data_IF_719765278656
#
_entry.id   IF_719765278656
#
_cell.length_a   1.000
_cell.length_b   1.000
_cell.length_c   1.000
_cell.angle_alpha   90.00
_cell.angle_beta   90.00
_cell.angle_gamma   90.00
#
_symmetry.space_group_name_H-M   'P 1'
#
loop_
_entity.id
_entity.type
_entity.pdbx_description
1 polymer ?
#
# COMPACT_ATOMS: atom_id res chain seq x y z
N UNK A 1 47.47 -29.57 4.60
CA UNK A 1 46.57 -28.98 4.94
C UNK A 1 45.93 -29.92 6.53
N UNK A 2 45.95 -28.75 7.53
CA UNK A 2 45.50 -29.87 8.72
C UNK A 2 44.07 -29.84 9.10
N UNK A 3 44.02 -31.02 9.15
CA UNK A 3 41.88 -31.91 9.43
C UNK A 3 41.13 -30.60 9.76
N UNK A 4 41.42 -30.09 10.94
CA UNK A 4 40.80 -28.82 11.75
C UNK A 4 40.84 -27.94 10.68
N UNK A 5 41.27 -27.60 9.34
CA UNK A 5 41.00 -26.40 8.89
C UNK A 5 39.74 -26.83 7.79
N UNK A 6 39.75 -27.91 7.60
CA UNK A 6 38.34 -28.35 6.23
C UNK A 6 37.53 -29.32 7.02
N UNK A 7 37.10 -29.21 8.40
CA UNK A 7 36.31 -29.29 9.44
C UNK A 7 35.70 -28.11 8.82
N UNK A 8 36.44 -26.63 9.23
CA UNK A 8 36.00 -25.49 9.97
C UNK A 8 34.89 -24.91 8.27
N UNK A 9 35.74 -24.97 7.40
CA UNK A 9 35.33 -24.65 5.84
C UNK A 9 34.10 -25.87 5.76
N UNK A 10 33.79 -27.13 5.92
CA UNK A 10 32.68 -27.91 5.85
C UNK A 10 31.55 -27.26 6.61
N UNK A 11 31.93 -26.93 7.80
CA UNK A 11 30.81 -26.31 8.78
C UNK A 11 30.43 -25.08 7.80
N UNK A 12 31.33 -24.29 8.12
CA UNK A 12 30.74 -22.92 7.20
C UNK A 12 29.75 -22.82 6.45
N UNK A 13 30.56 -23.51 5.01
CA UNK A 13 29.55 -23.63 3.69
C UNK A 13 28.21 -24.01 3.90
N UNK A 14 28.52 -25.30 5.41
CA UNK A 14 26.63 -25.58 5.37
C UNK A 14 25.75 -24.76 5.93
N UNK A 15 26.62 -24.06 6.98
CA UNK A 15 25.51 -23.25 7.52
C UNK A 15 25.05 -21.87 6.58
N UNK A 16 26.05 -21.25 5.75
CA UNK A 16 25.72 -20.28 4.87
C UNK A 16 25.01 -20.75 3.70
N UNK A 17 24.74 -22.32 3.30
CA UNK A 17 23.84 -22.86 2.45
C UNK A 17 22.41 -22.67 3.15
N UNK A 18 22.48 -22.88 4.43
CA UNK A 18 21.11 -23.13 5.57
C UNK A 18 20.53 -21.58 5.68
N UNK A 19 21.45 -20.36 5.77
CA UNK A 19 20.52 -19.21 6.10
C UNK A 19 19.87 -18.61 4.46
N UNK A 20 21.08 -18.97 3.50
CA UNK A 20 20.82 -18.04 2.38
C UNK A 20 19.19 -19.24 1.94
N UNK A 21 18.97 -19.92 2.07
CA UNK A 21 17.52 -21.19 1.85
C UNK A 21 16.64 -20.23 2.71
N UNK A 22 16.83 -20.34 4.19
CA UNK A 22 15.90 -19.31 4.94
C UNK A 22 15.69 -18.07 4.31
N UNK A 23 17.07 -17.33 3.96
CA UNK A 23 16.34 -15.94 3.44
C UNK A 23 15.39 -15.66 2.46
N UNK A 24 15.75 -16.96 1.45
CA UNK A 24 15.10 -16.64 -0.15
C UNK A 24 13.06 -17.42 0.43
N UNK A 25 13.20 -18.62 1.01
CA UNK A 25 11.68 -18.78 1.91
C UNK A 25 10.90 -17.73 2.07
N UNK A 26 11.47 -16.49 3.51
CA UNK A 26 10.99 -15.42 3.92
C UNK A 26 11.06 -14.22 2.97
N UNK A 27 11.66 -14.42 1.67
CA UNK A 27 11.34 -13.09 0.86
C UNK A 27 11.18 -13.08 -0.08
N UNK A 28 10.28 -14.47 -0.72
CA UNK A 28 9.46 -14.53 -1.28
C UNK A 28 7.97 -13.97 -1.15
N UNK A 29 7.83 -12.85 -1.85
CA UNK A 29 6.84 -11.82 -2.46
C UNK A 29 5.57 -13.16 -3.32
N UNK A 30 4.68 -13.49 -2.29
CA UNK A 30 3.59 -14.19 -2.53
C UNK A 30 2.69 -13.18 -4.22
N UNK A 31 3.25 -13.93 -5.81
CA UNK A 31 2.74 -12.99 -6.58
C UNK A 31 1.56 -14.13 -6.79
N UNK A 32 0.46 -14.38 -6.39
CA UNK A 32 0.02 -15.38 -6.95
C UNK A 32 -1.16 -14.57 -8.04
N UNK A 33 -0.04 -14.41 -9.53
CA UNK A 33 -1.35 -14.70 -10.58
C UNK A 33 -2.14 -15.83 -10.52
N UNK A 34 -3.29 -15.85 -9.93
CA UNK A 34 -4.13 -16.72 -10.72
C UNK A 34 -4.95 -16.11 -11.88
N UNK A 35 -4.61 -15.71 -12.91
CA UNK A 35 -5.50 -15.71 -14.27
C UNK A 35 -6.53 -17.15 -14.31
N UNK A 36 -7.88 -16.73 -13.92
CA UNK A 36 -8.85 -17.30 -14.04
C UNK A 36 -9.53 -17.44 -15.11
N UNK A 37 -9.20 -17.81 -16.43
CA UNK A 37 -10.05 -17.73 -17.90
C UNK A 37 -11.58 -18.22 -16.77
N UNK A 38 -12.36 -17.14 -16.87
CA UNK A 38 -13.95 -17.39 -16.74
C UNK A 38 -14.74 -17.60 -18.08
N UNK A 39 -14.76 -19.31 -18.56
CA UNK A 39 -15.84 -18.55 -19.07
C UNK A 39 -17.47 -18.99 -18.71
N UNK A 40 -18.21 -18.15 -19.14
CA UNK A 40 -19.53 -18.11 -19.00
C UNK A 40 -20.18 -18.88 -18.90
N UNK A 41 -20.63 -19.79 -17.38
CA UNK A 41 -21.72 -20.56 -17.34
C UNK A 41 -22.63 -19.74 -16.32
N UNK A 42 -23.82 -19.37 -16.61
CA UNK A 42 -24.81 -19.10 -15.89
C UNK A 42 -25.68 -20.08 -15.06
N UNK A 43 -25.32 -19.94 -13.89
CA UNK A 43 -26.05 -21.06 -12.95
C UNK A 43 -26.77 -20.00 -11.97
N UNK A 44 -28.16 -20.19 -11.65
CA UNK A 44 -28.70 -19.42 -10.46
C UNK A 44 -28.42 -19.80 -8.88
N UNK A 45 -27.75 -19.24 -8.51
CA UNK A 45 -27.41 -19.15 -6.68
C UNK A 45 -28.62 -18.25 -6.12
N UNK A 46 -28.72 -18.30 -5.18
CA UNK A 46 -30.10 -17.47 -3.91
C UNK A 46 -28.41 -16.50 -4.16
N UNK A 47 -29.16 -15.05 -4.58
CA UNK A 47 -28.15 -14.27 -3.64
C UNK A 47 -28.47 -13.91 -1.74
N UNK A 48 -28.08 -14.81 -1.02
CA UNK A 48 -28.20 -14.07 -0.08
C UNK A 48 -27.79 -12.57 0.00
N UNK A 49 -28.68 -12.00 0.43
CA UNK A 49 -28.75 -10.69 0.33
C UNK A 49 -27.50 -10.19 1.71
N UNK A 50 -26.07 -10.00 1.60
CA UNK A 50 -25.70 -9.62 2.26
C UNK A 50 -25.64 -8.25 2.75
N UNK A 51 -26.23 -7.62 3.58
CA UNK A 51 -25.95 -6.48 3.94
C UNK A 51 -24.94 -5.58 3.74
N UNK A 52 -24.38 -5.05 2.65
CA UNK A 52 -23.51 -4.51 1.98
C UNK A 52 -23.42 -3.31 3.03
N UNK A 53 -22.80 -3.03 4.24
CA UNK A 53 -22.13 -1.73 4.70
C UNK A 53 -21.58 -1.05 3.72
N UNK A 54 -21.79 0.12 3.34
CA UNK A 54 -20.92 0.86 1.96
C UNK A 54 -19.44 1.03 2.79
N UNK A 55 -19.03 -0.11 2.32
CA UNK A 55 -17.50 0.20 2.24
C UNK A 55 -16.89 1.06 1.19
N UNK A 56 -16.98 1.98 1.62
CA UNK A 56 -16.38 3.18 0.57
C UNK A 56 -14.71 2.78 0.34
N UNK A 57 -14.68 2.07 -0.81
CA UNK A 57 -13.02 2.05 -1.46
C UNK A 57 -12.52 3.71 -1.56
N UNK A 58 -10.96 3.41 -1.21
CA UNK A 58 -9.95 4.51 -1.05
C UNK A 58 -9.87 5.07 -2.62
N UNK A 59 -10.55 6.11 -2.76
CA UNK A 59 -10.51 6.91 -4.24
C UNK A 59 -10.04 8.76 -3.21
N UNK A 60 -8.72 8.64 -4.94
CA UNK A 60 -7.99 10.02 -4.57
C UNK A 60 -8.61 10.80 -5.72
N UNK A 61 -9.01 11.91 -5.07
CA UNK A 61 -10.07 13.04 -6.51
C UNK A 61 -9.15 13.58 -7.53
N UNK A 62 -8.55 14.55 -6.09
CA UNK A 62 -7.16 15.36 -6.95
C UNK A 62 -5.89 15.43 -5.52
N UNK A 63 -4.45 15.25 -6.10
CA UNK A 63 -4.48 15.62 -7.51
C UNK A 63 -4.56 14.54 -8.25
N UNK A 64 -4.74 14.53 -9.66
CA UNK A 64 -4.69 13.49 -10.63
C UNK A 64 -3.04 12.96 -10.13
N UNK A 65 -2.73 11.19 -10.60
CA UNK A 65 -1.57 10.86 -10.43
C UNK A 65 -0.60 11.65 -11.35
N UNK A 66 0.53 11.94 -11.27
CA UNK A 66 1.68 12.35 -12.03
C UNK A 66 1.22 13.96 -12.32
N UNK A 67 0.27 14.36 -11.64
CA UNK A 67 0.03 16.01 -11.64
C UNK A 67 1.04 16.94 -11.62
N UNK A 68 1.30 17.69 -12.27
CA UNK A 68 2.00 18.84 -11.97
C UNK A 68 1.84 20.06 -11.16
N UNK A 69 2.36 20.57 -10.28
CA UNK A 69 1.82 21.53 -9.44
C UNK A 69 2.55 22.52 -9.51
N UNK A 70 2.30 23.74 -8.68
CA UNK A 70 2.64 24.93 -9.02
C UNK A 70 3.05 25.65 -7.98
N UNK A 71 2.28 25.02 -6.82
CA UNK A 71 2.39 25.52 -5.60
C UNK A 71 2.63 24.73 -4.89
N UNK A 72 3.75 25.21 -3.34
CA UNK A 72 4.43 24.39 -2.65
C UNK A 72 3.55 23.85 -1.77
N UNK A 73 2.08 23.97 -1.77
CA UNK A 73 1.23 23.11 -0.63
C UNK A 73 0.49 22.65 -1.90
N UNK A 74 -0.08 21.48 -1.99
CA UNK A 74 -1.22 20.86 -2.50
C UNK A 74 -2.46 20.36 -1.64
N UNK A 75 -3.64 20.12 -2.11
CA UNK A 75 -4.86 20.00 -1.59
C UNK A 75 -5.10 18.69 -2.43
N UNK A 76 -5.22 17.83 -1.20
CA UNK A 76 -5.23 16.25 -1.54
C UNK A 76 -6.91 16.07 -1.18
N UNK A 77 -7.78 15.99 -2.19
CA UNK A 77 -9.31 15.54 -1.75
C UNK A 77 -9.30 13.69 -1.81
N UNK A 78 -10.80 13.28 -1.43
CA UNK A 78 -10.62 11.74 -1.76
C UNK A 78 -11.76 11.41 -0.84
N UNK A 79 -12.07 9.83 -1.22
CA UNK A 79 -13.35 9.59 -0.49
C UNK A 79 -12.71 8.00 0.43
N UNK A 80 -13.35 7.94 1.90
CA UNK A 80 -12.46 6.98 2.31
C UNK A 80 -13.24 6.00 3.23
N UNK A 81 -13.27 5.18 3.74
CA UNK A 81 -14.29 4.94 4.83
C UNK A 81 -14.82 5.60 6.03
N UNK A 82 -15.61 5.76 6.28
CA UNK A 82 -16.28 6.19 7.32
C UNK A 82 -15.97 5.82 8.37
N UNK A 83 -15.71 7.15 9.78
CA UNK A 83 -14.92 6.40 11.11
C UNK A 83 -13.43 5.92 10.63
N UNK A 84 -12.84 6.57 10.32
CA UNK A 84 -10.99 6.04 10.01
C UNK A 84 -10.02 6.42 10.21
N UNK A 85 -9.15 6.51 10.42
CA UNK A 85 -7.75 6.81 10.51
C UNK A 85 -7.50 7.30 9.48
N UNK A 86 -6.26 8.07 9.05
CA UNK A 86 -6.20 8.52 7.40
C UNK A 86 -4.97 8.63 7.68
N UNK A 87 -3.79 8.29 7.44
CA UNK A 87 -1.94 8.18 7.40
C UNK A 87 -1.33 8.68 6.11
N UNK A 88 -1.56 10.11 5.98
CA UNK A 88 -1.16 10.88 4.86
C UNK A 88 0.13 11.22 4.60
N UNK A 89 1.43 10.12 4.15
CA UNK A 89 2.70 10.54 3.85
C UNK A 89 3.50 10.79 2.89
N UNK A 90 4.05 11.97 2.67
CA UNK A 90 4.75 12.58 1.56
C UNK A 90 6.81 12.90 2.42
N UNK A 91 7.30 13.06 1.49
CA UNK A 91 8.95 13.21 1.36
C UNK A 91 8.93 14.26 2.91
N UNK A 92 8.41 15.03 3.06
CA UNK A 92 8.27 16.39 3.91
C UNK A 92 7.75 16.84 4.95
N UNK A 93 6.49 15.70 5.06
CA UNK A 93 5.91 15.26 6.62
C UNK A 93 4.74 14.19 6.38
N UNK A 94 4.25 14.18 7.42
CA UNK A 94 3.43 12.82 7.46
C UNK A 94 2.25 13.64 8.05
N UNK A 95 0.84 13.00 7.75
CA UNK A 95 -0.45 13.42 8.61
C UNK A 95 -1.23 12.84 8.74
N UNK A 96 -2.11 12.62 9.99
CA UNK A 96 -2.71 11.73 10.52
C UNK A 96 -3.82 12.54 10.66
N UNK A 97 -5.36 12.46 10.34
CA UNK A 97 -6.93 12.46 10.27
C UNK A 97 -7.48 11.67 10.93
N UNK A 98 -8.30 11.98 11.44
CA UNK A 98 -9.43 11.02 12.36
C UNK A 98 -10.78 11.21 11.12
N UNK A 99 -10.97 10.76 10.18
CA UNK A 99 -11.94 10.75 9.51
C UNK A 99 -13.54 10.83 9.36
N UNK A 100 -14.53 11.57 10.26
CA UNK A 100 -15.82 11.01 10.25
C UNK A 100 -16.73 10.73 9.58
N UNK A 101 -16.35 11.72 8.17
CA UNK A 101 -17.34 11.20 6.82
C UNK A 101 -16.56 10.56 5.91
N UNK A 102 -17.41 10.25 4.75
CA UNK A 102 -17.26 9.88 3.19
C UNK A 102 -15.75 10.67 2.92
N UNK A 103 -15.53 11.77 2.53
CA UNK A 103 -15.01 12.97 2.05
C UNK A 103 -13.74 12.97 2.92
N UNK A 104 -12.63 13.17 2.37
CA UNK A 104 -11.68 14.32 3.26
C UNK A 104 -10.67 15.17 2.13
N UNK A 105 -9.92 16.33 3.06
CA UNK A 105 -9.73 17.08 2.71
C UNK A 105 -7.77 17.44 3.42
N UNK A 106 -7.52 17.50 2.60
CA UNK A 106 -5.62 18.04 3.81
C UNK A 106 -4.85 18.02 2.54
N UNK A 107 -4.20 19.29 3.24
CA UNK A 107 -3.38 20.06 2.30
C UNK A 107 -1.72 19.63 2.98
N UNK A 108 -0.80 19.37 2.00
CA UNK A 108 0.19 18.78 2.18
C UNK A 108 1.44 19.14 1.09
N UNK A 109 2.17 20.03 2.29
CA UNK A 109 3.33 20.37 1.87
C UNK A 109 4.40 19.29 0.90
N UNK A 110 4.57 20.10 -0.23
CA UNK A 110 5.37 19.57 -1.43
C UNK A 110 6.97 20.12 -1.15
N UNK A 111 7.89 18.68 -1.48
CA UNK A 111 9.38 19.20 -2.13
C UNK A 111 9.46 19.32 -3.16
N UNK A 112 10.55 19.97 -3.75
CA UNK A 112 11.08 20.71 -5.19
C UNK A 112 11.10 19.60 -5.78
N UNK A 113 10.32 19.25 -6.93
CA UNK A 113 10.54 17.95 -7.74
C UNK A 113 9.73 17.08 -7.70
N UNK A 114 9.68 15.61 -7.69
CA UNK A 114 8.81 14.82 -7.51
C UNK A 114 8.65 14.28 -5.58
N UNK A 115 7.49 13.85 -5.85
CA UNK A 115 6.98 13.70 -4.09
C UNK A 115 5.88 12.60 -4.52
N UNK A 116 6.43 11.26 -3.58
CA UNK A 116 5.44 9.88 -3.70
C UNK A 116 4.72 10.44 -2.46
N UNK A 117 3.48 10.56 -2.75
CA UNK A 117 2.43 10.76 -1.71
C UNK A 117 1.42 9.32 -1.10
N UNK A 118 1.50 8.63 -0.08
CA UNK A 118 0.91 7.40 0.06
C UNK A 118 -0.17 7.63 1.26
N UNK A 119 -1.50 7.40 0.79
CA UNK A 119 -2.47 7.45 1.43
C UNK A 119 -2.81 5.83 1.92
N UNK A 120 -3.15 6.31 3.69
CA UNK A 120 -3.12 4.75 4.31
C UNK A 120 -4.40 4.48 4.86
N UNK A 121 -5.49 3.87 4.60
CA UNK A 121 -6.91 4.22 5.62
C UNK A 121 -7.06 2.96 6.56
N UNK A 122 -6.94 3.34 7.80
CA UNK A 122 -7.57 2.32 9.01
C UNK A 122 -8.77 2.58 9.59
N UNK A 123 -9.77 1.60 8.55
CA UNK A 123 -11.12 1.69 9.20
C UNK A 123 -10.87 1.42 10.66
N UNK A 124 -12.30 1.78 11.52
CA UNK A 124 -12.49 1.52 13.12
C UNK A 124 -13.15 0.36 13.69
N UNK A 125 -13.61 -0.01 12.05
CA UNK A 125 -14.62 -1.77 12.01
C UNK A 125 -13.43 -2.39 11.29
N UNK A 126 -13.22 -3.65 11.87
CA UNK A 126 -12.42 -4.45 12.16
C UNK A 126 -12.72 -5.51 10.99
N UNK A 127 -13.65 -5.66 10.39
CA UNK A 127 -14.51 -6.43 9.45
C UNK A 127 -14.18 -5.68 7.98
N UNK A 128 -13.59 -4.36 7.93
CA UNK A 128 -12.93 -3.78 6.70
C UNK A 128 -11.75 -3.58 6.48
N UNK A 129 -11.00 -4.04 5.63
CA UNK A 129 -9.64 -3.91 5.86
C UNK A 129 -8.82 -2.79 5.24
N UNK A 130 -8.06 -2.53 5.52
CA UNK A 130 -7.25 -1.86 5.42
C UNK A 130 -6.70 -1.19 3.88
N UNK A 131 -6.66 -0.10 3.40
CA UNK A 131 -7.03 0.39 2.44
C UNK A 131 -5.53 1.48 2.00
N UNK A 132 -5.06 0.80 1.18
CA UNK A 132 -3.79 1.65 0.87
C UNK A 132 -3.38 2.44 -1.03
N UNK A 133 -3.85 3.75 -1.12
CA UNK A 133 -3.02 4.18 -2.30
C UNK A 133 -1.71 4.98 -2.44
N UNK A 134 -1.41 4.81 -3.45
CA UNK A 134 -0.36 5.46 -3.49
C UNK A 134 -0.46 6.99 -4.79
N UNK A 135 0.14 8.25 -5.10
CA UNK A 135 0.06 9.52 -5.92
C UNK A 135 1.65 9.85 -6.16
N UNK A 136 1.73 9.80 -7.49
CA UNK A 136 3.05 10.65 -7.67
C UNK A 136 2.43 12.09 -7.86
N UNK A 137 3.07 13.19 -7.62
CA UNK A 137 3.51 14.69 -8.18
C UNK A 137 4.13 15.13 -8.38
N UNK A 138 4.44 16.70 -9.12
CA UNK A 138 5.57 16.82 -9.07
C UNK A 138 5.28 18.53 -8.75
N UNK A 139 6.26 18.99 -8.18
CA UNK A 139 6.48 20.55 -7.65
C UNK A 139 7.16 21.33 -8.27
N UNK A 140 7.36 21.93 -9.76
CA UNK A 140 7.97 22.52 -9.99
C UNK A 140 7.58 23.78 -9.88
N UNK A 141 9.05 25.28 -9.18
CA UNK A 141 8.42 26.46 -8.95
C UNK A 141 9.42 27.19 -10.23
N UNK A 142 8.27 28.04 -10.41
CA UNK A 142 8.22 29.13 -11.77
C UNK A 142 9.29 30.28 -11.66
#
# INVERSE_FOLDING_TARGET
>A
MKKETVVAVILGVGFGLIVAVFMVVRTRPQTTQNIKTITNSISNVPTKQINQSLVTNLEIISPKDNAVIKDKIVTITGKATKNSMIIIQSPVKDIIIKNKETNFKVDMPLSLGENIIQVNVYPDDKNIPFQRKQLQVYYLEE
#
